data_IF_873726971426
#
_entry.id   IF_873726971426
#
_cell.length_a   1.000
_cell.length_b   1.000
_cell.length_c   1.000
_cell.angle_alpha   90.00
_cell.angle_beta   90.00
_cell.angle_gamma   90.00
#
_symmetry.space_group_name_H-M   'P 1'
#
loop_
_entity.id
_entity.type
_entity.pdbx_description
1 polymer ?
#
# COMPACT_ATOMS: atom_id res chain seq x y z
N UNK A 1 29.58 9.96 19.03
CA UNK A 1 28.49 10.03 18.39
C UNK A 1 27.98 8.83 17.84
N UNK A 2 27.21 7.73 18.31
CA UNK A 2 26.57 6.86 19.08
C UNK A 2 26.19 6.06 18.27
N UNK A 3 26.63 4.27 17.80
CA UNK A 3 26.45 3.35 17.01
C UNK A 3 24.66 3.14 17.89
N UNK A 4 23.94 4.04 18.67
CA UNK A 4 22.59 3.50 18.89
C UNK A 4 21.30 2.97 18.45
N UNK A 5 21.16 4.09 17.41
CA UNK A 5 20.09 4.20 17.08
C UNK A 5 19.33 2.96 16.08
N UNK A 6 19.76 1.85 15.85
CA UNK A 6 19.58 1.05 15.79
C UNK A 6 19.49 -0.49 16.31
N UNK A 7 19.82 -0.53 17.39
CA UNK A 7 20.07 -1.17 18.68
C UNK A 7 18.25 -1.14 19.33
N UNK A 8 17.73 0.56 19.47
CA UNK A 8 16.88 0.78 19.63
C UNK A 8 15.59 0.18 18.97
N UNK A 9 15.51 -0.13 17.78
CA UNK A 9 14.63 -0.91 16.94
C UNK A 9 14.37 -2.65 17.39
N UNK A 10 15.47 -3.10 17.72
CA UNK A 10 15.99 -4.24 18.28
C UNK A 10 14.60 -4.43 19.76
N UNK A 11 14.68 -3.50 19.99
CA UNK A 11 14.07 -3.79 21.85
C UNK A 11 12.41 -4.20 21.48
N UNK A 12 11.95 -5.10 22.90
CA UNK A 12 10.44 -5.25 22.53
C UNK A 12 9.66 -4.65 22.34
N UNK A 13 9.82 -3.66 22.42
CA UNK A 13 8.55 -2.20 22.75
C UNK A 13 8.65 -1.80 21.02
N UNK A 14 10.04 -2.13 20.00
CA UNK A 14 9.68 -1.41 18.83
C UNK A 14 9.85 -2.75 17.62
N UNK A 15 10.24 -3.84 18.32
CA UNK A 15 10.12 -4.70 17.46
C UNK A 15 8.70 -4.94 17.02
N UNK A 16 7.81 -5.36 17.12
CA UNK A 16 6.66 -5.67 16.81
C UNK A 16 6.40 -4.68 15.76
N UNK A 17 6.05 -3.29 16.31
CA UNK A 17 5.77 -2.17 14.97
C UNK A 17 6.93 -2.00 14.01
N UNK A 18 8.05 -2.23 14.33
CA UNK A 18 8.78 -2.62 13.09
C UNK A 18 8.55 -3.39 12.16
N UNK A 19 8.29 -5.02 12.83
CA UNK A 19 8.06 -6.05 11.91
C UNK A 19 7.09 -6.13 11.13
N UNK A 20 5.45 -5.29 12.03
CA UNK A 20 4.52 -5.36 11.45
C UNK A 20 4.80 -4.23 9.92
N UNK A 21 5.19 -2.98 10.65
CA UNK A 21 5.72 -2.08 9.07
C UNK A 21 6.02 -2.84 8.17
N UNK A 22 7.01 -3.19 8.35
CA UNK A 22 8.33 -3.79 7.18
C UNK A 22 7.42 -4.95 6.69
N UNK A 23 6.32 -5.82 6.85
CA UNK A 23 5.71 -6.67 6.28
C UNK A 23 4.65 -5.71 5.31
N UNK A 24 4.53 -4.65 6.10
CA UNK A 24 3.35 -4.19 5.29
C UNK A 24 3.77 -3.11 3.61
N UNK A 25 4.88 -2.51 4.40
CA UNK A 25 5.30 -2.29 2.73
C UNK A 25 6.41 -2.83 1.89
N UNK A 26 6.66 -4.24 2.19
CA UNK A 26 6.92 -5.32 1.55
C UNK A 26 5.71 -6.07 0.43
N UNK A 27 5.08 -6.16 1.71
CA UNK A 27 3.56 -6.81 0.40
C UNK A 27 3.16 -5.08 -0.28
N UNK A 28 3.25 -4.28 0.30
CA UNK A 28 2.46 -3.35 -0.37
C UNK A 28 3.51 -2.67 -1.97
N UNK A 29 4.74 -2.87 -1.71
CA UNK A 29 6.13 -2.63 -2.85
C UNK A 29 5.79 -4.05 -3.75
N UNK A 30 5.96 -5.27 -3.47
CA UNK A 30 6.04 -6.52 -4.22
C UNK A 30 4.53 -6.61 -5.08
N UNK A 31 3.30 -5.59 -4.40
CA UNK A 31 1.81 -5.77 -5.11
C UNK A 31 2.21 -4.79 -6.17
N UNK A 32 2.22 -4.03 -5.57
CA UNK A 32 2.35 -2.44 -6.20
C UNK A 32 3.18 -2.61 -7.73
N UNK A 33 4.62 -2.51 -7.51
CA UNK A 33 5.37 -2.68 -8.49
C UNK A 33 5.17 -3.71 -9.31
N UNK A 34 4.97 -4.96 -9.01
CA UNK A 34 4.33 -6.14 -9.33
C UNK A 34 3.40 -5.79 -10.70
N UNK A 35 2.57 -5.24 -10.33
CA UNK A 35 1.51 -4.57 -11.14
C UNK A 35 1.87 -4.05 -12.27
N UNK A 36 2.44 -2.59 -11.47
CA UNK A 36 2.37 -1.27 -12.50
C UNK A 36 3.96 -1.92 -13.80
N UNK A 37 4.21 -2.45 -13.15
CA UNK A 37 5.69 -2.40 -13.92
C UNK A 37 5.10 -3.90 -15.12
N UNK A 38 4.62 -4.73 -14.46
CA UNK A 38 4.40 -6.31 -15.49
C UNK A 38 3.51 -6.01 -16.06
N UNK A 39 2.21 -5.50 -15.88
CA UNK A 39 1.21 -5.43 -16.37
C UNK A 39 1.07 -4.72 -18.18
N UNK A 40 1.99 -4.36 -18.62
CA UNK A 40 1.91 -4.19 -20.41
C UNK A 40 2.71 -4.81 -20.80
N UNK A 41 4.05 -5.24 -19.88
CA UNK A 41 4.56 -6.69 -20.62
C UNK A 41 3.73 -7.75 -20.38
N UNK A 42 2.79 -7.98 -19.84
CA UNK A 42 1.81 -9.29 -19.62
C UNK A 42 1.01 -8.96 -20.45
N UNK A 43 0.22 -8.08 -20.85
CA UNK A 43 -0.76 -7.92 -21.74
C UNK A 43 -0.27 -8.07 -23.22
N UNK A 44 0.74 -7.69 -23.21
CA UNK A 44 1.51 -7.76 -24.97
C UNK A 44 1.51 -9.36 -25.08
N UNK A 45 2.40 -10.29 -24.14
CA UNK A 45 2.29 -11.71 -24.21
C UNK A 45 1.04 -12.14 -24.06
N UNK A 46 0.01 -11.92 -23.94
CA UNK A 46 -1.07 -12.49 -24.17
C UNK A 46 -2.28 -12.10 -25.23
N UNK A 47 -1.47 -11.56 -26.57
CA UNK A 47 -2.15 -11.29 -27.58
C UNK A 47 -2.34 -10.29 -27.79
N UNK A 48 -2.52 -8.59 -26.96
CA UNK A 48 -2.72 -7.58 -26.94
C UNK A 48 -1.52 -6.93 -27.88
N UNK A 49 -1.36 -5.86 -28.61
CA UNK A 49 -0.20 -4.71 -29.19
C UNK A 49 0.27 -4.32 -28.13
N UNK A 50 1.77 -4.36 -28.07
CA UNK A 50 2.50 -3.33 -27.57
C UNK A 50 1.70 -1.59 -27.36
N UNK A 51 1.15 -1.71 -28.05
CA UNK A 51 0.67 -0.48 -28.23
C UNK A 51 -0.60 0.32 -27.54
N UNK A 52 -1.79 -1.37 -27.84
CA UNK A 52 -2.60 -1.18 -26.81
C UNK A 52 -2.64 -1.50 -25.27
N UNK A 53 -1.62 -2.21 -25.49
CA UNK A 53 -1.54 -2.63 -23.64
C UNK A 53 -0.52 -1.53 -23.53
N UNK A 54 0.18 -0.67 -23.64
CA UNK A 54 0.53 0.70 -23.08
C UNK A 54 -0.50 1.85 -22.44
N UNK A 55 -1.23 1.85 -23.72
CA UNK A 55 -2.48 3.11 -23.71
C UNK A 55 -3.48 2.51 -22.66
N UNK A 56 -3.83 1.10 -22.28
CA UNK A 56 -5.08 0.57 -21.68
C UNK A 56 -4.04 0.82 -19.84
N UNK A 57 -2.75 0.63 -19.65
CA UNK A 57 -2.19 0.54 -19.05
C UNK A 57 -2.27 2.32 -18.10
N UNK A 58 -1.94 3.06 -19.28
CA UNK A 58 -2.06 4.51 -18.86
C UNK A 58 -2.94 5.02 -18.60
N UNK A 59 -4.25 5.14 -19.24
CA UNK A 59 -5.55 4.75 -18.85
C UNK A 59 -5.90 5.03 -17.26
N UNK A 60 -5.82 3.69 -17.33
CA UNK A 60 -5.59 3.45 -15.93
C UNK A 60 -4.94 3.67 -14.54
N UNK A 61 -3.75 4.99 -14.99
CA UNK A 61 -3.57 5.72 -14.32
C UNK A 61 -3.77 7.01 -13.49
N UNK A 62 -4.69 7.55 -14.57
CA UNK A 62 -6.10 8.43 -13.85
C UNK A 62 -6.56 8.28 -13.06
N UNK A 63 -6.66 7.24 -12.28
CA UNK A 63 -7.09 6.69 -11.12
C UNK A 63 -6.05 7.54 -9.63
N UNK A 64 -5.35 7.43 -10.10
CA UNK A 64 -3.65 8.02 -9.04
C UNK A 64 -4.34 9.25 -8.38
N UNK A 65 -4.29 10.47 -8.93
CA UNK A 65 -4.93 11.73 -8.36
C UNK A 65 -6.05 11.00 -7.64
N UNK A 66 -6.86 10.80 -8.27
CA UNK A 66 -8.29 10.74 -7.58
C UNK A 66 -8.57 9.86 -5.72
N UNK A 67 -6.87 8.65 -6.22
CA UNK A 67 -7.02 7.87 -4.61
C UNK A 67 -6.74 8.90 -4.08
N UNK A 68 -5.86 9.91 -4.20
CA UNK A 68 -5.18 10.60 -3.11
C UNK A 68 -6.54 11.46 -2.53
N UNK A 69 -6.99 11.97 -3.25
CA UNK A 69 -8.03 12.56 -2.70
C UNK A 69 -9.22 11.99 -2.23
N UNK A 70 -9.48 10.86 -2.54
CA UNK A 70 -9.91 9.71 -1.64
C UNK A 70 -9.93 9.47 -0.17
N UNK A 71 -8.66 9.25 0.05
CA UNK A 71 -7.84 9.38 0.94
C UNK A 71 -7.57 10.18 2.11
N UNK A 72 -7.87 11.41 1.89
CA UNK A 72 -7.94 12.64 2.83
C UNK A 72 -9.11 12.77 3.11
N UNK A 73 -10.34 12.27 2.29
CA UNK A 73 -12.13 12.26 3.16
C UNK A 73 -11.99 11.41 3.62
N UNK A 74 -11.46 10.06 3.61
CA UNK A 74 -12.00 8.59 4.36
C UNK A 74 -10.94 8.53 5.73
N UNK A 75 -9.82 9.76 5.70
CA UNK A 75 -8.44 9.45 7.02
C UNK A 75 -9.69 10.34 8.29
N UNK A 76 -10.24 10.91 7.84
CA UNK A 76 -10.78 11.85 8.82
C UNK A 76 -12.13 11.11 9.66
N UNK A 77 -12.63 10.50 8.92
CA UNK A 77 -14.26 9.66 9.34
C UNK A 77 -14.03 8.46 10.04
N UNK A 78 -13.11 7.56 9.23
CA UNK A 78 -12.75 6.08 9.53
C UNK A 78 -11.63 6.06 10.59
N UNK A 79 -11.52 4.89 11.38
CA UNK A 79 -10.32 4.25 11.68
C UNK A 79 -9.41 4.02 10.46
N UNK A 80 -8.17 4.19 10.90
CA UNK A 80 -6.41 4.29 9.66
C UNK A 80 -6.42 2.56 9.08
N UNK A 81 -6.48 1.87 10.62
CA UNK A 81 -6.08 0.06 10.64
C UNK A 81 -6.85 -0.22 9.54
N UNK A 82 -8.46 0.01 9.34
CA UNK A 82 -9.65 -1.01 9.00
C UNK A 82 -9.68 -0.15 7.59
N UNK A 83 -9.56 1.43 7.30
CA UNK A 83 -9.15 1.68 5.88
C UNK A 83 -8.15 0.90 5.26
N UNK A 84 -7.06 1.06 5.90
CA UNK A 84 -5.84 0.02 5.26
C UNK A 84 -6.21 -1.20 5.31
N UNK A 85 -6.95 -2.08 6.20
CA UNK A 85 -7.32 -3.72 5.49
C UNK A 85 -8.64 -3.77 4.45
N UNK A 86 -9.44 -3.07 4.85
CA UNK A 86 -10.45 -2.75 3.17
C UNK A 86 -9.69 -2.68 2.08
N UNK A 87 -8.90 -1.47 1.57
CA UNK A 87 -8.46 -0.71 1.09
C UNK A 87 -7.28 -1.87 0.20
N UNK A 88 -6.23 -2.46 0.78
CA UNK A 88 -5.51 -3.82 0.74
C UNK A 88 -6.57 -4.65 -0.35
N UNK A 89 -7.42 -5.43 0.59
CA UNK A 89 -8.69 -7.13 0.16
C UNK A 89 -9.02 -6.42 -1.20
N UNK A 90 -9.78 -4.74 -1.46
CA UNK A 90 -10.44 -4.61 -2.22
C UNK A 90 -9.52 -4.33 -3.58
N UNK A 91 -7.89 -4.17 -3.39
CA UNK A 91 -6.76 -4.14 -4.72
C UNK A 91 -6.53 -5.39 -4.81
N UNK A 92 -6.34 -6.58 -3.92
CA UNK A 92 -5.97 -8.11 -4.27
C UNK A 92 -7.15 -8.65 -5.15
N UNK A 93 -8.45 -8.13 -4.91
CA UNK A 93 -9.57 -8.68 -5.91
C UNK A 93 -9.46 -7.61 -7.07
N UNK A 94 -9.58 -6.49 -7.33
CA UNK A 94 -9.35 -5.97 -8.66
C UNK A 94 -8.26 -5.99 -8.90
N UNK A 95 -7.20 -6.63 -8.31
CA UNK A 95 -5.73 -6.53 -9.06
C UNK A 95 -6.40 -8.57 -9.96
N UNK A 96 -6.96 -9.00 -8.90
CA UNK A 96 -7.06 -10.74 -9.20
C UNK A 96 -8.09 -10.59 -10.88
N UNK A 97 -9.25 -9.84 -10.68
CA UNK A 97 -10.20 -9.46 -11.61
C UNK A 97 -9.77 -9.22 -12.83
N UNK A 98 -8.54 -7.80 -12.25
CA UNK A 98 -7.61 -7.61 -13.55
C UNK A 98 -7.08 -8.31 -14.92
N UNK A 99 -6.65 -9.79 -14.02
CA UNK A 99 -5.73 -10.69 -14.40
C UNK A 99 -6.26 -11.85 -14.96
N UNK A 100 -7.73 -11.85 -14.76
CA UNK A 100 -8.07 -13.05 -15.05
C UNK A 100 -9.43 -12.61 -16.38
N UNK A 101 -9.06 -11.01 -16.60
CA UNK A 101 -10.20 -10.62 -17.89
C UNK A 101 -9.10 -10.51 -18.93
N UNK A 102 -9.55 -10.95 -19.98
CA UNK A 102 -8.78 -10.13 -21.46
C UNK A 102 -10.23 -9.15 -22.42
N UNK A 103 -11.25 -8.70 -21.60
CA UNK A 103 -12.02 -7.90 -21.95
C UNK A 103 -11.34 -6.37 -21.92
N UNK A 104 -10.96 -5.38 -22.81
CA UNK A 104 -10.17 -4.06 -23.10
C UNK A 104 -10.95 -3.01 -21.87
N UNK A 105 -12.18 -3.51 -21.65
CA UNK A 105 -13.11 -2.30 -20.83
C UNK A 105 -12.94 -2.79 -19.77
N UNK A 106 -12.78 -4.11 -19.26
CA UNK A 106 -12.70 -4.44 -17.98
C UNK A 106 -10.99 -4.60 -17.24
N UNK A 107 -10.21 -4.45 -18.66
CA UNK A 107 -8.87 -4.32 -17.76
C UNK A 107 -8.56 -2.72 -17.86
N UNK A 108 -9.15 -1.74 -18.23
CA UNK A 108 -8.95 -0.67 -17.69
C UNK A 108 -10.36 -0.10 -16.35
N UNK A 109 -11.12 -0.80 -16.40
CA UNK A 109 -11.90 -0.39 -14.92
C UNK A 109 -11.15 -1.01 -13.83
N UNK A 110 -10.95 -2.41 -13.54
CA UNK A 110 -10.40 -3.36 -12.56
C UNK A 110 -8.86 -2.28 -12.56
N UNK A 111 -7.96 -1.60 -13.48
CA UNK A 111 -6.98 -1.26 -13.46
C UNK A 111 -6.74 0.37 -13.19
N UNK A 112 -7.41 1.01 -13.02
CA UNK A 112 -8.34 2.22 -12.65
C UNK A 112 -8.63 2.02 -11.06
N UNK A 113 -9.66 1.08 -10.83
CA UNK A 113 -9.89 0.98 -9.51
C UNK A 113 -8.57 0.67 -8.83
N UNK A 114 -7.82 -0.12 -8.80
CA UNK A 114 -6.39 -0.73 -8.47
C UNK A 114 -5.64 0.59 -7.96
N UNK A 115 -5.38 1.76 -9.36
CA UNK A 115 -4.44 2.52 -9.07
C UNK A 115 -5.33 3.64 -8.03
N UNK A 116 -6.60 3.70 -7.74
CA UNK A 116 -7.28 4.58 -7.34
C UNK A 116 -6.88 4.11 -6.16
N UNK A 117 -7.29 2.97 -5.45
CA UNK A 117 -7.52 2.57 -3.74
C UNK A 117 -5.96 2.50 -3.48
N UNK A 118 -5.11 2.04 -4.51
CA UNK A 118 -3.42 1.34 -4.34
C UNK A 118 -2.81 3.19 -3.78
N UNK A 119 -3.27 4.38 -4.07
CA UNK A 119 -3.06 6.04 -4.11
C UNK A 119 -3.70 6.00 -2.59
N UNK A 120 -4.85 5.75 -2.53
CA UNK A 120 -5.21 5.55 -1.13
C UNK A 120 -4.98 5.62 0.03
N UNK A 121 -4.57 3.83 -0.22
CA UNK A 121 -3.61 3.08 0.54
C UNK A 121 -2.30 3.75 1.05
N UNK A 122 -1.36 3.73 0.15
CA UNK A 122 -0.48 4.61 0.05
C UNK A 122 -0.20 5.64 1.32
N UNK A 123 -1.34 6.74 0.91
CA UNK A 123 -1.37 7.88 1.47
C UNK A 123 -1.74 7.71 2.87
N UNK A 124 -2.80 6.53 3.33
CA UNK A 124 -3.45 5.91 4.56
C UNK A 124 -1.95 5.66 4.98
N UNK A 125 -1.46 4.29 4.36
CA UNK A 125 0.10 3.64 5.07
C UNK A 125 1.37 4.59 5.70
N UNK A 126 1.20 5.65 5.30
CA UNK A 126 2.37 6.83 5.32
C UNK A 126 1.65 7.67 6.25
N UNK A 127 0.59 7.71 6.81
CA UNK A 127 0.21 8.45 7.64
C UNK A 127 0.12 7.67 9.17
N UNK A 128 -0.32 6.65 8.86
CA UNK A 128 -0.79 5.29 9.83
C UNK A 128 1.22 4.78 10.40
N UNK A 129 2.12 4.60 9.86
CA UNK A 129 3.61 3.92 9.73
C UNK A 129 3.86 5.17 11.14
N UNK A 130 4.25 6.57 11.28
CA UNK A 130 4.81 7.00 12.58
C UNK A 130 3.88 7.06 13.16
N UNK A 131 2.47 6.58 13.65
CA UNK A 131 1.52 6.48 14.59
C UNK A 131 2.33 5.60 15.70
N UNK A 132 2.79 4.00 14.78
CA UNK A 132 2.92 3.20 15.41
C UNK A 132 4.45 3.02 16.73
N UNK A 133 4.74 4.37 16.22
CA UNK A 133 6.06 4.75 17.06
C UNK A 133 6.12 5.65 18.16
N UNK A 134 6.88 5.89 19.08
CA UNK A 134 6.90 7.50 20.03
C UNK A 134 7.94 8.48 19.48
N UNK A 135 7.67 9.28 20.17
CA UNK A 135 8.67 10.30 19.22
C UNK A 135 10.08 10.09 18.77
N UNK A 136 10.79 9.16 20.03
CA UNK A 136 12.63 8.93 19.86
C UNK A 136 12.39 7.45 18.73
N UNK A 137 11.25 6.85 18.53
CA UNK A 137 11.22 5.68 17.76
C UNK A 137 11.17 5.85 16.34
N UNK A 138 9.98 6.57 16.29
CA UNK A 138 8.97 7.32 14.94
C UNK A 138 9.81 7.59 13.75
N UNK A 139 11.03 8.15 13.54
CA UNK A 139 12.10 8.16 12.32
C UNK A 139 12.62 7.77 11.71
N UNK A 140 13.27 6.48 12.78
CA UNK A 140 13.79 5.49 12.48
C UNK A 140 13.06 4.20 12.15
N UNK A 141 12.04 3.87 12.99
CA UNK A 141 11.30 2.42 12.57
C UNK A 141 10.15 2.85 11.11
N UNK A 142 9.78 4.35 11.32
CA UNK A 142 9.55 4.34 10.00
C UNK A 142 10.16 4.08 8.60
N UNK A 143 11.57 4.86 8.99
CA UNK A 143 12.65 4.72 7.68
C UNK A 143 12.89 3.43 7.27
N UNK A 144 13.50 2.80 8.54
CA UNK A 144 13.32 1.48 8.39
C UNK A 144 13.23 0.22 7.92
N UNK A 145 11.34 0.01 8.47
CA UNK A 145 10.20 -0.58 7.92
C UNK A 145 9.92 -0.23 6.07
N UNK A 146 10.27 1.12 5.19
CA UNK A 146 10.05 1.74 4.09
C UNK A 146 10.93 1.44 3.71
N UNK A 147 12.39 1.25 4.14
CA UNK A 147 13.48 1.06 3.40
C UNK A 147 13.50 -0.47 2.68
N UNK A 148 13.20 -1.24 4.24
CA UNK A 148 13.05 -2.78 3.79
C UNK A 148 12.13 -2.81 2.83
N UNK A 149 11.29 -2.16 2.93
CA UNK A 149 9.98 -2.31 2.22
C UNK A 149 10.76 -2.36 0.56
N UNK A 150 11.26 -0.72 0.21
CA UNK A 150 11.97 -0.99 -1.35
C UNK A 150 13.21 -1.83 -1.24
N UNK A 151 13.85 -2.35 -0.62
CA UNK A 151 14.04 -3.46 -0.81
C UNK A 151 13.55 -4.68 -2.02
N UNK A 152 12.46 -4.85 -0.98
CA UNK A 152 11.45 -6.36 -2.13
C UNK A 152 11.54 -5.83 -3.68
N UNK A 153 11.70 -4.80 -4.09
CA UNK A 153 11.66 -4.25 -5.28
C UNK A 153 12.26 -4.73 -6.32
N UNK A 154 13.72 -5.12 -5.75
CA UNK A 154 14.65 -5.80 -6.36
C UNK A 154 14.43 -7.16 -6.66
N UNK A 155 13.93 -7.74 -6.01
CA UNK A 155 13.33 -9.44 -5.88
C UNK A 155 12.34 -9.64 -6.37
N UNK A 156 11.19 -8.65 -6.53
CA UNK A 156 10.34 -8.58 -6.96
C UNK A 156 9.74 -8.90 -8.32
N UNK A 157 10.47 -8.57 -9.18
CA UNK A 157 10.76 -8.88 -10.71
C UNK A 157 11.23 -10.06 -11.18
N UNK A 158 11.83 -10.38 -10.32
CA UNK A 158 12.60 -11.83 -10.42
C UNK A 158 12.24 -12.77 -10.09
N UNK A 159 11.73 -13.36 -9.19
CA UNK A 159 9.79 -13.69 -8.76
C UNK A 159 8.96 -13.76 -10.02
N UNK A 160 8.26 -12.54 -10.67
CA UNK A 160 7.16 -12.62 -11.44
C UNK A 160 7.85 -13.16 -12.63
N UNK A 161 8.75 -12.80 -13.11
CA UNK A 161 9.53 -13.64 -14.29
C UNK A 161 9.45 -15.63 -13.71
N UNK A 162 9.98 -15.56 -13.02
CA UNK A 162 9.97 -16.84 -12.86
C UNK A 162 8.39 -17.78 -12.31
N UNK A 163 7.68 -16.58 -11.88
CA UNK A 163 6.65 -17.24 -11.62
C UNK A 163 5.55 -17.63 -13.17
N UNK A 164 6.03 -16.33 -14.16
CA UNK A 164 5.67 -16.34 -15.30
C UNK A 164 5.90 -17.37 -16.28
N UNK A 165 7.45 -18.01 -16.14
CA UNK A 165 8.28 -18.83 -17.14
C UNK A 165 7.44 -20.07 -16.61
N UNK A 166 7.46 -20.29 -15.00
CA UNK A 166 7.20 -21.77 -14.62
C UNK A 166 5.86 -21.76 -15.08
N UNK A 167 4.60 -21.23 -14.21
CA UNK A 167 3.14 -21.62 -13.87
C UNK A 167 2.83 -20.91 -15.20
N UNK A 168 3.08 -19.61 -15.38
CA UNK A 168 2.25 -19.09 -16.62
C UNK A 168 1.81 -17.52 -15.93
N UNK A 169 1.04 -16.98 -16.85
CA UNK A 169 -0.07 -15.59 -16.63
C UNK A 169 -0.21 -15.30 -15.52
N UNK A 170 -1.71 -16.13 -15.40
CA UNK A 170 -2.75 -16.39 -14.00
C UNK A 170 -1.82 -16.01 -12.52
N UNK A 171 -0.68 -17.01 -12.55
CA UNK A 171 0.17 -17.19 -11.15
C UNK A 171 1.05 -15.86 -10.54
N UNK A 172 0.71 -14.83 -11.84
CA UNK A 172 1.68 -13.56 -11.29
C UNK A 172 0.30 -12.96 -10.50
N UNK A 173 -0.60 -12.86 -10.75
CA UNK A 173 -1.75 -12.27 -10.60
C UNK A 173 -2.48 -12.48 -8.94
N UNK A 174 -2.49 -13.77 -9.21
CA UNK A 174 -2.48 -14.85 -7.67
C UNK A 174 -1.22 -14.54 -6.99
N UNK A 175 -0.28 -13.98 -7.28
CA UNK A 175 0.71 -13.90 -6.12
C UNK A 175 0.94 -12.79 -5.41
N UNK A 176 0.34 -11.44 -6.84
CA UNK A 176 0.28 -10.24 -6.38
C UNK A 176 -0.76 -9.89 -5.74
N UNK A 177 -2.15 -10.65 -5.50
CA UNK A 177 -3.06 -10.51 -4.73
C UNK A 177 -2.79 -11.55 -3.03
N UNK A 178 -2.12 -12.23 -3.44
CA UNK A 178 -1.94 -12.69 -2.29
C UNK A 178 -0.82 -12.04 -1.64
N UNK A 179 0.44 -11.00 -1.89
CA UNK A 179 1.15 -10.66 -1.18
C UNK A 179 0.07 -8.93 -0.22
N UNK A 180 -0.88 -8.66 -0.99
CA UNK A 180 -1.66 -7.72 -0.81
C UNK A 180 -2.44 -8.13 0.17
N UNK A 181 -3.25 -9.54 -0.15
CA UNK A 181 -4.21 -10.62 1.14
C UNK A 181 -2.92 -10.57 2.74
N UNK A 182 -2.08 -11.17 2.61
CA UNK A 182 -0.92 -10.70 3.91
C UNK A 182 -1.14 -9.71 4.53
N UNK A 183 -0.51 -8.66 3.70
CA UNK A 183 -0.97 -7.12 4.40
C UNK A 183 -1.75 -7.12 5.15
N UNK A 184 -2.77 -7.23 4.26
CA UNK A 184 -4.56 -6.86 4.75
C UNK A 184 -4.67 -7.57 6.67
N UNK A 185 -4.37 -9.09 6.62
CA UNK A 185 -4.39 -10.01 7.37
C UNK A 185 -3.70 -9.28 8.07
N UNK A 186 -2.18 -9.76 8.13
CA UNK A 186 -1.69 -9.20 9.05
C UNK A 186 -2.01 -7.51 9.83
N UNK A 187 -2.02 -6.97 9.37
CA UNK A 187 -2.65 -5.44 9.53
C UNK A 187 -4.27 -6.19 10.67
N UNK A 188 -5.03 -6.75 10.07
CA UNK A 188 -5.98 -6.82 10.66
C UNK A 188 -5.76 -7.76 12.00
N UNK A 189 -4.79 -8.62 12.29
CA UNK A 189 -4.28 -9.42 13.22
C UNK A 189 -3.77 -8.72 14.19
N UNK A 190 -2.64 -7.77 13.35
CA UNK A 190 -1.98 -7.92 14.54
C UNK A 190 -1.43 -6.18 14.73
N UNK A 191 -2.12 -5.39 13.58
CA UNK A 191 -2.28 -3.94 13.98
C UNK A 191 -2.92 -2.91 14.90
N UNK A 192 -2.21 -2.24 15.86
CA UNK A 192 -2.75 -1.91 16.83
C UNK A 192 -3.70 -0.59 16.39
N UNK A 193 -4.72 -0.45 17.37
CA UNK A 193 -6.06 0.00 16.57
C UNK A 193 -5.15 2.14 16.76
N UNK A 194 -5.68 2.75 15.86
CA UNK A 194 -5.20 4.17 15.72
C UNK A 194 -6.31 4.95 15.86
N UNK A 195 -6.61 5.83 17.18
CA UNK A 195 -8.07 6.61 17.38
C UNK A 195 -7.24 7.94 16.41
N UNK A 196 -8.42 8.80 15.08
CA UNK A 196 -8.36 9.48 14.89
C UNK A 196 -8.10 10.78 15.67
N UNK A 197 -7.10 11.46 15.69
CA UNK A 197 -6.17 12.67 16.35
C UNK A 197 -7.95 13.54 15.93
N UNK A 198 -8.62 13.75 16.87
CA UNK A 198 -9.68 14.62 16.74
C UNK A 198 -8.74 15.91 16.87
N UNK A 199 -8.48 17.02 15.46
CA UNK A 199 -8.71 18.17 15.72
C UNK A 199 -9.41 18.99 16.62
N UNK A 200 -8.45 19.67 17.77
CA UNK A 200 -9.09 20.27 18.87
C UNK A 200 -8.84 21.79 18.52
N UNK A 201 -9.90 21.67 17.23
CA UNK A 201 -10.32 22.73 16.72
C UNK A 201 -11.20 23.64 17.28
N UNK A 202 -10.57 24.74 18.19
CA UNK A 202 -11.64 25.87 18.54
C UNK A 202 -12.72 26.06 19.72
N UNK A 203 -11.79 25.07 20.93
CA UNK A 203 -12.18 25.45 22.18
C UNK A 203 -11.33 26.03 22.79
N UNK A 204 -9.95 25.50 22.35
CA UNK A 204 -8.77 26.61 23.64
C UNK A 204 -8.94 28.32 23.16
N UNK A 205 -9.46 28.33 21.72
CA UNK A 205 -9.15 29.91 21.50
C UNK A 205 -10.44 30.54 22.10
N UNK A 206 -11.67 29.80 22.18
CA UNK A 206 -12.93 30.67 22.89
C UNK A 206 -12.64 31.00 24.15
N UNK A 207 -11.75 30.11 24.93
CA UNK A 207 -12.09 30.59 26.23
C UNK A 207 -11.01 31.64 27.06
N UNK A 208 -10.04 31.86 26.05
CA UNK A 208 -8.91 32.84 26.49
C UNK A 208 -9.24 34.44 25.82
N UNK A 209 -10.26 34.58 24.74
CA UNK A 209 -11.18 35.54 24.76
C UNK A 209 -12.49 36.03 25.71
N UNK A 210 -12.56 35.06 26.58
CA UNK A 210 -13.83 35.52 27.76
C UNK A 210 -12.99 35.85 29.22
N UNK A 211 -11.50 35.52 29.78
CA UNK A 211 -11.29 35.98 30.40
C UNK A 211 -10.45 37.55 30.79
N UNK A 212 -9.84 38.29 29.41
CA UNK A 212 -9.60 39.66 29.29
C UNK A 212 -10.56 40.70 29.44
#
# INVERSE_FOLDING_TARGET
MTSAPLRLLLQKRYLGPTVLLTILWVTQTIGFFGYSSWAPTLLAKEGFSVESSIFYVALTTVGAPLGSFLAALVTDRFERKWCLVVFGTAIAICGLLYGLTFNPILIVVFGFLVNLIERGYTALAYAYSPELFDIRGRSLGTGVSYGLGRLSNAIGPLVIAGLYTGVGYRSVFFFIAGAWLVGAVTLAVFGPRTRPQRVATGRAAADSTMSS
#
